data_IF_453206364673
#
_entry.id   IF_453206364673
#
_cell.length_a   1.000
_cell.length_b   1.000
_cell.length_c   1.000
_cell.angle_alpha   90.00
_cell.angle_beta   90.00
_cell.angle_gamma   90.00
#
_symmetry.space_group_name_H-M   'P 1'
#
loop_
_entity.id
_entity.type
_entity.pdbx_description
1 polymer ?
#
# COMPACT_ATOMS: atom_id res chain seq x y z
N UNK A 1 2.21 -6.15 -18.52
CA UNK A 1 0.69 -6.09 -18.16
C UNK A 1 0.68 -7.25 -17.10
N UNK A 2 0.86 -6.65 -16.02
CA UNK A 2 0.70 -8.15 -14.81
C UNK A 2 -0.92 -8.15 -14.65
N UNK A 3 -1.25 -9.35 -15.74
CA UNK A 3 -2.37 -9.92 -16.07
C UNK A 3 -2.84 -10.55 -14.56
N UNK A 4 -3.70 -9.74 -13.69
CA UNK A 4 -4.63 -10.34 -12.49
C UNK A 4 -6.15 -10.86 -13.36
N UNK A 5 -6.16 -11.86 -13.50
CA UNK A 5 -7.76 -12.71 -13.96
C UNK A 5 -8.63 -13.01 -12.62
N UNK A 6 -9.27 -11.98 -12.40
CA UNK A 6 -10.62 -12.45 -11.46
C UNK A 6 -11.43 -13.37 -12.67
N UNK A 7 -11.76 -14.29 -12.37
CA UNK A 7 -13.04 -15.23 -12.74
C UNK A 7 -14.41 -14.88 -12.13
N UNK A 8 -15.17 -14.26 -12.75
CA UNK A 8 -16.41 -14.04 -11.95
C UNK A 8 -17.26 -15.22 -11.55
N UNK A 9 -17.42 -16.24 -12.70
CA UNK A 9 -18.74 -16.94 -12.66
C UNK A 9 -18.12 -18.29 -12.07
N UNK A 10 -17.15 -18.78 -11.08
CA UNK A 10 -16.52 -19.78 -10.19
C UNK A 10 -15.79 -19.52 -9.15
N UNK A 11 -16.73 -18.72 -8.35
CA UNK A 11 -16.71 -18.52 -7.18
C UNK A 11 -16.13 -19.13 -5.71
N UNK A 12 -15.29 -20.34 -5.96
CA UNK A 12 -13.93 -21.17 -5.12
C UNK A 12 -13.45 -20.21 -3.94
N UNK A 13 -13.61 -19.28 -3.88
CA UNK A 13 -12.67 -18.34 -3.38
C UNK A 13 -11.21 -18.02 -3.66
N UNK A 14 -10.69 -18.95 -4.70
CA UNK A 14 -9.53 -18.59 -5.00
C UNK A 14 -8.80 -17.62 -6.02
N UNK A 15 -8.17 -16.42 -5.49
CA UNK A 15 -7.77 -15.43 -6.35
C UNK A 15 -6.06 -16.08 -6.74
N UNK A 16 -5.88 -16.47 -7.75
CA UNK A 16 -4.31 -16.61 -8.26
C UNK A 16 -3.76 -15.22 -8.76
N UNK A 17 -2.82 -14.97 -8.53
CA UNK A 17 -1.48 -13.61 -9.06
C UNK A 17 -0.68 -14.11 -9.52
N UNK A 18 -0.05 -13.87 -10.63
CA UNK A 18 0.85 -14.40 -11.09
C UNK A 18 2.04 -13.15 -11.61
N UNK A 19 3.64 -13.47 -11.75
CA UNK A 19 4.16 -12.36 -11.98
C UNK A 19 5.59 -12.83 -12.39
N UNK A 20 6.05 -11.66 -13.09
CA UNK A 20 7.51 -11.89 -13.46
C UNK A 20 8.58 -11.68 -12.41
N UNK A 21 7.75 -10.76 -11.35
CA UNK A 21 8.72 -10.03 -10.70
C UNK A 21 8.91 -8.50 -11.20
N UNK A 22 8.62 -8.36 -11.73
CA UNK A 22 8.51 -6.81 -12.07
C UNK A 22 7.12 -5.91 -11.91
N UNK A 23 7.10 -4.75 -11.49
CA UNK A 23 6.31 -4.35 -11.05
C UNK A 23 6.21 -2.58 -11.84
N UNK A 24 5.18 -2.50 -12.86
CA UNK A 24 5.29 -1.56 -13.66
C UNK A 24 4.33 -0.36 -12.83
N UNK A 25 4.83 1.06 -13.48
CA UNK A 25 4.04 1.60 -12.91
C UNK A 25 2.42 2.21 -13.34
N UNK A 26 2.13 2.31 -12.83
CA UNK A 26 0.51 2.65 -13.32
C UNK A 26 0.10 4.02 -14.20
N UNK A 27 1.04 4.86 -13.80
CA UNK A 27 0.67 6.04 -14.59
C UNK A 27 0.11 6.75 -14.02
N UNK A 28 -1.11 7.49 -14.61
CA UNK A 28 -2.75 7.67 -14.35
C UNK A 28 -3.51 7.08 -14.16
N UNK A 29 -3.85 6.87 -12.95
CA UNK A 29 -4.97 5.97 -12.43
C UNK A 29 -5.74 6.33 -11.44
N UNK A 30 -6.79 6.66 -12.09
CA UNK A 30 -8.24 6.88 -11.33
C UNK A 30 -8.93 5.76 -10.64
N UNK A 31 -8.88 6.13 -9.06
CA UNK A 31 -9.18 5.45 -7.84
C UNK A 31 -10.32 6.33 -7.48
N UNK A 32 -10.90 6.62 -7.99
CA UNK A 32 -12.53 7.74 -7.16
C UNK A 32 -13.53 6.74 -6.75
N UNK A 33 -13.81 5.57 -8.03
CA UNK A 33 -14.45 4.22 -7.84
C UNK A 33 -13.89 3.04 -6.83
N UNK A 34 -12.61 3.52 -6.37
CA UNK A 34 -12.10 2.06 -5.19
C UNK A 34 -11.26 2.77 -4.47
N UNK A 35 -11.72 4.28 -3.59
CA UNK A 35 -10.19 5.25 -3.15
C UNK A 35 -9.88 4.64 -1.65
N UNK A 36 -10.69 3.35 -1.63
CA UNK A 36 -10.45 2.74 0.14
C UNK A 36 -9.28 2.06 0.05
N UNK A 37 -9.08 1.51 -1.36
CA UNK A 37 -7.40 0.47 -1.08
C UNK A 37 -6.55 1.08 -1.63
N UNK A 38 -6.47 2.65 -2.29
CA UNK A 38 -5.60 3.34 -2.17
C UNK A 38 -4.31 3.55 -1.47
N UNK A 39 -4.01 3.04 -0.31
CA UNK A 39 -3.06 2.83 0.26
C UNK A 39 -2.40 1.38 0.36
N UNK A 40 -3.18 0.20 0.12
CA UNK A 40 -2.77 -0.74 -0.50
C UNK A 40 -2.00 -0.86 -1.88
N UNK A 41 -2.29 0.06 -2.83
CA UNK A 41 -1.92 0.36 -4.24
C UNK A 41 -0.78 0.90 -4.11
N UNK A 42 -0.82 1.95 -3.21
CA UNK A 42 0.49 3.07 -3.33
C UNK A 42 1.78 1.69 -1.97
N UNK A 43 1.44 1.48 -1.56
CA UNK A 43 2.93 -0.09 -0.97
C UNK A 43 3.10 -0.66 -2.42
N UNK A 44 2.14 -1.05 -3.33
CA UNK A 44 2.76 -1.95 -4.10
C UNK A 44 3.32 -1.09 -5.45
N UNK A 45 3.03 0.30 -5.59
CA UNK A 45 3.60 1.59 -6.41
C UNK A 45 5.10 2.21 -6.33
N UNK A 46 5.18 2.23 -4.87
CA UNK A 46 6.74 2.06 -4.25
C UNK A 46 7.79 1.35 -5.05
N UNK A 47 7.36 -0.03 -5.69
CA UNK A 47 8.43 -0.27 -6.10
C UNK A 47 8.26 -0.84 -7.15
N UNK A 48 6.92 0.34 -7.92
CA UNK A 48 7.21 0.43 -9.42
C UNK A 48 8.79 0.60 -10.19
N UNK A 49 8.91 0.63 -11.33
CA UNK A 49 9.63 1.09 -12.34
C UNK A 49 9.29 2.04 -12.66
N UNK A 50 8.16 2.49 -12.83
CA UNK A 50 7.92 3.62 -13.48
C UNK A 50 7.06 4.60 -12.75
N UNK A 51 6.95 5.94 -12.62
CA UNK A 51 5.95 6.63 -12.14
C UNK A 51 4.61 6.29 -11.97
N UNK A 52 3.60 6.43 -10.44
CA UNK A 52 2.04 6.22 -10.74
C UNK A 52 1.36 7.62 -10.19
N UNK A 53 0.39 7.85 -10.80
CA UNK A 53 -0.56 9.00 -10.01
C UNK A 53 -2.10 8.58 -10.06
N UNK A 54 -2.40 8.61 -8.57
CA UNK A 54 -2.83 8.12 -8.22
C UNK A 54 -3.90 9.34 -8.21
N UNK A 55 -5.30 8.90 -8.66
CA UNK A 55 -5.99 10.76 -8.75
C UNK A 55 -7.58 9.99 -8.36
N UNK A 56 -8.17 11.52 -8.01
CA UNK A 56 -9.72 11.21 -7.81
C UNK A 56 -10.08 10.84 -6.82
N UNK A 57 -8.96 11.06 -5.70
CA UNK A 57 -9.21 10.63 -4.32
C UNK A 57 -8.83 11.83 -3.40
N UNK A 58 -9.23 12.87 -3.66
CA UNK A 58 -9.26 13.72 -2.82
C UNK A 58 -10.20 14.12 -1.46
N UNK A 59 -11.04 13.12 -2.04
CA UNK A 59 -11.89 12.63 -0.52
C UNK A 59 -11.14 12.20 0.38
N UNK A 60 -9.84 11.27 0.50
CA UNK A 60 -9.70 10.98 1.26
C UNK A 60 -8.43 11.50 2.45
N UNK A 61 -8.69 12.83 2.28
CA UNK A 61 -8.02 13.40 3.58
C UNK A 61 -9.43 13.87 4.71
N UNK A 62 -10.29 13.49 3.99
CA UNK A 62 -11.79 13.73 5.22
C UNK A 62 -12.15 12.38 5.65
N UNK A 63 -10.74 11.60 5.67
CA UNK A 63 -11.28 9.73 6.33
C UNK A 63 -10.83 10.24 8.02
N UNK A 64 -10.44 8.69 8.58
CA UNK A 64 -9.92 8.41 9.66
C UNK A 64 -8.08 9.64 10.02
N UNK A 65 -7.88 9.44 8.68
CA UNK A 65 -6.63 10.91 8.83
C UNK A 65 -6.87 11.27 7.77
N UNK A 66 -5.98 12.72 7.40
CA UNK A 66 -5.75 12.69 6.22
C UNK A 66 -4.49 12.03 5.37
N UNK A 67 -4.77 10.86 4.45
CA UNK A 67 -4.37 9.73 4.17
C UNK A 67 -3.61 10.19 2.98
N UNK A 68 -3.77 11.70 2.67
CA UNK A 68 -2.70 11.65 1.29
C UNK A 68 -1.39 11.78 1.98
N UNK A 69 -1.44 13.06 2.88
CA UNK A 69 -0.22 13.81 3.58
C UNK A 69 -0.07 12.50 4.22
N UNK A 70 -0.70 11.42 5.11
CA UNK A 70 -0.14 10.40 5.64
C UNK A 70 0.79 9.43 4.95
N UNK A 71 0.20 9.28 3.62
CA UNK A 71 0.96 8.01 2.64
C UNK A 71 2.40 8.76 2.02
N UNK A 72 2.29 10.42 1.70
CA UNK A 72 3.30 10.70 1.06
C UNK A 72 4.37 10.77 2.41
N UNK A 73 4.25 11.12 3.56
CA UNK A 73 4.97 11.20 4.85
C UNK A 73 5.69 9.96 4.65
N UNK A 74 4.85 8.73 4.57
CA UNK A 74 5.61 7.13 5.25
C UNK A 74 6.49 6.94 3.95
N UNK A 75 5.38 7.14 3.13
CA UNK A 75 6.59 6.57 1.78
C UNK A 75 7.99 7.26 1.47
N UNK A 76 8.34 8.74 2.02
CA UNK A 76 8.84 9.54 2.33
C UNK A 76 10.22 8.87 2.96
N UNK A 77 9.62 8.61 4.34
CA UNK A 77 10.23 8.26 5.18
C UNK A 77 10.79 6.86 5.24
N UNK A 78 10.67 6.24 4.50
CA UNK A 78 11.38 5.08 3.66
C UNK A 78 12.61 4.72 2.65
N UNK A 79 12.68 6.06 2.49
CA UNK A 79 13.54 6.87 1.54
C UNK A 79 12.58 6.46 -0.18
N UNK A 80 11.95 6.64 -0.14
CA UNK A 80 11.09 6.68 -1.39
C UNK A 80 10.73 7.88 -1.42
N UNK A 81 9.96 8.32 -2.90
CA UNK A 81 9.61 9.75 -3.40
C UNK A 81 8.25 10.04 -3.84
N UNK A 82 7.34 10.34 -3.11
CA UNK A 82 6.06 10.54 -2.88
C UNK A 82 5.30 12.07 -3.00
N UNK A 83 4.61 12.59 -3.28
CA UNK A 83 3.90 14.08 -3.28
C UNK A 83 2.56 13.26 -3.04
N UNK A 84 2.12 14.29 -1.95
CA UNK A 84 0.46 14.84 -2.21
C UNK A 84 -0.05 15.99 -3.38
N UNK A 85 -0.75 15.33 -3.99
CA UNK A 85 -1.40 16.34 -5.24
C UNK A 85 -2.94 17.09 -4.65
N UNK A 86 -3.34 17.91 -5.29
CA UNK A 86 -4.70 18.55 -5.35
C UNK A 86 -5.51 17.59 -4.78
N UNK A 87 -5.62 16.45 -5.53
CA UNK A 87 -6.85 15.27 -5.86
C UNK A 87 -6.48 14.04 -6.25
N UNK A 88 -5.06 13.76 -5.40
CA UNK A 88 -4.37 12.22 -5.51
C UNK A 88 -2.90 12.45 -4.77
N UNK A 89 -1.88 11.61 -5.11
CA UNK A 89 -0.78 11.41 -4.63
C UNK A 89 0.10 10.90 -5.79
N UNK A 90 1.22 11.18 -6.08
CA UNK A 90 1.92 10.89 -6.98
C UNK A 90 3.08 10.26 -6.43
N UNK A 91 3.86 9.01 -6.95
CA UNK A 91 4.61 8.54 -6.06
C UNK A 91 5.55 8.06 -7.78
N UNK A 92 6.81 8.53 -7.79
CA UNK A 92 8.49 8.27 -8.32
C UNK A 92 9.12 6.79 -7.74
N UNK A 93 9.27 6.23 -9.10
CA UNK A 93 10.58 5.03 -8.81
C UNK A 93 12.10 5.79 -8.26
N UNK A 94 12.24 4.54 -7.39
CA UNK A 94 13.49 5.12 -6.80
C UNK A 94 14.00 3.69 -6.51
N UNK A 95 15.38 3.71 -6.49
CA UNK A 95 16.53 2.40 -6.49
C UNK A 95 16.07 2.09 -5.38
N UNK A 96 15.77 0.49 -5.04
CA UNK A 96 15.75 -0.31 -4.18
C UNK A 96 17.13 -0.33 -3.08
N UNK A 97 17.80 -0.40 -3.54
CA UNK A 97 18.66 0.27 -2.38
C UNK A 97 19.31 1.71 -1.71
N UNK A 98 18.71 2.60 -1.94
CA UNK A 98 18.11 3.22 -1.16
C UNK A 98 16.98 3.94 -0.23
N UNK A 99 16.56 2.19 -0.36
CA UNK A 99 14.97 2.73 0.27
C UNK A 99 15.45 2.18 2.03
N UNK A 100 14.95 1.99 3.01
CA UNK A 100 15.50 1.71 4.31
C UNK A 100 14.42 1.35 5.29
N UNK A 101 14.52 0.31 6.04
CA UNK A 101 13.63 0.29 7.38
C UNK A 101 12.93 1.74 8.39
N UNK A 102 11.91 1.79 8.84
CA UNK A 102 11.65 3.11 9.36
C UNK A 102 10.57 2.58 10.61
N UNK A 103 10.32 3.27 11.83
CA UNK A 103 9.13 3.32 12.38
C UNK A 103 8.33 4.23 11.57
N UNK A 104 6.74 3.13 11.37
CA UNK A 104 6.19 3.54 10.48
C UNK A 104 4.92 4.01 11.23
N UNK A 105 4.36 5.78 10.99
CA UNK A 105 3.21 5.69 11.91
C UNK A 105 1.74 5.30 11.42
N UNK A 106 0.77 4.90 11.50
CA UNK A 106 -0.50 4.45 11.38
C UNK A 106 -1.64 5.39 11.58
N UNK A 107 -1.16 6.38 12.22
CA UNK A 107 -2.35 8.08 12.90
C UNK A 107 -3.70 7.03 13.16
N UNK A 108 -3.45 6.29 13.77
CA UNK A 108 -4.21 5.50 14.30
C UNK A 108 -5.84 4.96 13.06
N UNK A 109 -5.06 5.39 12.08
CA UNK A 109 -5.88 4.56 10.75
C UNK A 109 -5.46 2.79 10.45
N UNK A 110 -6.75 2.04 10.54
CA UNK A 110 -5.98 0.48 10.06
C UNK A 110 -5.65 0.35 8.37
N UNK A 111 -5.62 1.03 7.50
CA UNK A 111 -5.20 1.16 6.45
C UNK A 111 -3.91 1.10 6.25
N UNK A 112 -3.10 2.43 7.35
CA UNK A 112 -1.93 2.70 6.77
C UNK A 112 -1.00 2.14 7.74
N UNK A 113 -2.01 1.06 9.15
CA UNK A 113 -1.12 0.12 9.67
C UNK A 113 -1.02 -1.40 8.52
N UNK A 114 -1.89 -1.36 7.39
CA UNK A 114 -1.77 -2.53 6.57
C UNK A 114 -0.54 -1.93 5.14
N UNK A 115 -0.68 -0.90 5.30
CA UNK A 115 0.20 -0.33 4.09
C UNK A 115 1.49 -0.33 4.50
N UNK A 116 1.58 0.12 6.04
CA UNK A 116 2.91 0.23 6.21
C UNK A 116 3.37 -1.81 6.35
N UNK A 117 2.37 -2.71 6.80
CA UNK A 117 2.89 -4.11 6.90
C UNK A 117 3.32 -5.04 5.28
N UNK A 118 2.57 -3.95 4.41
CA UNK A 118 3.27 -4.29 2.89
C UNK A 118 4.37 -3.76 2.70
N UNK A 119 4.87 -2.95 2.90
CA UNK A 119 6.07 -2.62 2.66
C UNK A 119 7.15 -3.09 3.37
N UNK A 120 6.99 -3.78 4.46
CA UNK A 120 8.00 -4.50 5.53
C UNK A 120 7.79 -5.85 5.03
N UNK A 121 7.15 -6.43 3.67
CA UNK A 121 7.35 -7.42 2.61
C UNK A 121 9.05 -7.71 1.67
N UNK A 122 9.21 -6.21 1.34
CA UNK A 122 9.86 -5.50 0.81
C UNK A 122 11.29 -4.80 1.07
N UNK A 123 10.96 -4.54 1.98
CA UNK A 123 11.87 -3.37 3.35
C UNK A 123 12.07 -3.70 4.73
N UNK A 124 13.53 -4.60 4.54
CA UNK A 124 13.92 -4.75 5.95
C UNK A 124 13.81 -3.55 7.01
N UNK A 125 13.46 -4.42 7.81
CA UNK A 125 13.34 -3.21 9.33
C UNK A 125 12.16 -2.07 10.03
N UNK A 126 11.24 -2.82 9.09
CA UNK A 126 10.06 -2.06 8.57
C UNK A 126 8.98 -2.30 10.25
N UNK A 127 9.22 -1.33 10.92
CA UNK A 127 8.49 -1.30 12.31
C UNK A 127 6.96 -0.43 12.35
N UNK A 128 5.51 -0.92 12.56
CA UNK A 128 4.23 -0.48 12.75
C UNK A 128 4.04 -0.32 13.98
N UNK A 129 3.74 1.27 14.56
CA UNK A 129 3.32 2.04 15.51
C UNK A 129 2.02 1.30 15.62
N UNK A 130 1.57 1.07 16.89
CA UNK A 130 -0.32 1.16 17.00
C UNK A 130 -0.55 0.53 16.00
N UNK A 131 -0.08 -1.13 16.07
CA UNK A 131 -0.70 -2.26 14.82
C UNK A 131 -2.27 -2.59 15.30
N UNK A 132 -2.56 -2.38 16.61
CA UNK A 132 -3.89 -2.43 16.96
C UNK A 132 -5.46 -2.00 16.55
N UNK A 133 -4.97 -0.77 15.69
CA UNK A 133 -6.04 0.06 14.98
C UNK A 133 -6.81 -0.76 13.97
N UNK A 134 -5.95 -2.05 13.59
CA UNK A 134 -6.33 -3.26 12.39
C UNK A 134 -7.50 -4.01 12.89
N UNK A 135 -7.72 -4.21 14.57
CA UNK A 135 -8.88 -4.69 14.96
C UNK A 135 -10.32 -4.52 14.43
N UNK A 136 -10.48 -2.87 14.19
CA UNK A 136 -11.67 -2.53 13.35
C UNK A 136 -12.24 -3.34 12.30
N UNK A 137 -11.11 -4.05 11.62
CA UNK A 137 -11.56 -5.15 10.17
C UNK A 137 -10.77 -5.70 10.28
N UNK A 138 -9.68 -6.50 10.99
CA UNK A 138 -9.18 -7.53 10.94
C UNK A 138 -8.80 -7.87 12.60
N UNK A 139 -9.60 -8.59 13.17
CA UNK A 139 -9.37 -8.60 15.19
C UNK A 139 -8.07 -8.82 15.38
N UNK A 140 -7.77 -10.01 14.29
CA UNK A 140 -6.16 -10.75 14.80
C UNK A 140 -5.18 -10.90 13.68
N UNK A 141 -4.79 -9.40 12.92
CA UNK A 141 -4.08 -8.88 11.78
C UNK A 141 -3.04 -9.47 11.90
N UNK A 142 -2.34 -9.12 13.27
CA UNK A 142 -0.50 -10.00 14.06
C UNK A 142 -0.55 -11.29 13.49
N UNK A 143 -0.94 -12.11 13.96
CA UNK A 143 -1.48 -13.51 14.03
C UNK A 143 -1.36 -14.00 12.88
N UNK A 144 -3.03 -13.72 12.00
CA UNK A 144 -2.70 -13.98 10.36
C UNK A 144 -1.48 -13.34 9.57
N UNK A 145 -1.06 -12.14 9.78
CA UNK A 145 0.13 -11.94 8.94
C UNK A 145 1.53 -13.09 9.22
N UNK A 146 2.06 -12.79 10.51
CA UNK A 146 2.75 -13.78 11.11
C UNK A 146 2.57 -15.22 10.98
N UNK A 147 1.23 -16.21 10.95
CA UNK A 147 0.87 -17.02 10.03
C UNK A 147 1.16 -16.99 8.36
N UNK A 148 0.79 -16.29 7.84
CA UNK A 148 0.91 -16.11 6.84
C UNK A 148 2.72 -15.92 6.09
N UNK A 149 3.10 -15.35 6.53
CA UNK A 149 5.23 -15.15 6.25
C UNK A 149 5.78 -16.86 6.83
N UNK A 150 5.03 -17.57 7.95
CA UNK A 150 5.37 -18.49 8.38
C UNK A 150 5.31 -19.82 7.24
N UNK A 151 4.27 -19.61 6.38
CA UNK A 151 3.67 -20.61 5.40
C UNK A 151 2.73 -21.83 6.35
N UNK A 152 1.98 -21.10 7.21
CA UNK A 152 1.49 -22.37 7.85
C UNK A 152 -0.15 -21.56 7.97
#
# INVERSE_FOLDING_TARGET
MNDCECFPDDYNGILEVSSDGVIEGLGECDLSAIGEITPSIAAIAVFANAPSVLVGIGHLRGHETNRLEALATEINRVGSDAQEEAEGLSIAPVARDLMHGAVMETYADHRMATFAAMLGLAIDGIEVTNVETTRKTIPDFVGMWNGMLRGK
#
